data_IF_284091377808
#
_entry.id   IF_284091377808
#
_cell.length_a   1.000
_cell.length_b   1.000
_cell.length_c   1.000
_cell.angle_alpha   90.00
_cell.angle_beta   90.00
_cell.angle_gamma   90.00
#
_symmetry.space_group_name_H-M   'P 1'
#
loop_
_entity.id
_entity.type
_entity.pdbx_description
1 polymer ?
#
# COMPACT_ATOMS: atom_id res chain seq x y z
N UNK A 1 -46.98 -25.85 18.88
CA UNK A 1 -45.93 -26.43 18.25
C UNK A 1 -44.70 -26.75 18.77
N UNK A 2 -44.18 -27.61 18.89
CA UNK A 2 -42.96 -28.27 19.93
C UNK A 2 -41.17 -28.20 19.15
N UNK A 3 -40.75 -27.67 20.30
CA UNK A 3 -39.59 -28.79 20.40
C UNK A 3 -38.35 -28.86 19.09
N UNK A 4 -37.12 -28.42 19.65
CA UNK A 4 -35.78 -28.46 19.29
C UNK A 4 -35.33 -29.68 18.79
N UNK A 5 -34.42 -30.35 17.69
CA UNK A 5 -33.63 -31.18 17.68
C UNK A 5 -31.64 -30.36 17.23
N UNK A 6 -30.77 -30.63 17.84
CA UNK A 6 -29.59 -30.30 17.42
C UNK A 6 -29.31 -31.59 16.30
N UNK A 7 -28.44 -31.93 15.71
CA UNK A 7 -27.61 -32.86 14.90
C UNK A 7 -26.05 -32.06 14.53
N UNK A 8 -25.17 -32.28 15.90
CA UNK A 8 -23.90 -32.05 15.31
C UNK A 8 -23.84 -34.07 14.68
N UNK A 9 -23.37 -33.91 13.07
CA UNK A 9 -22.35 -34.73 12.97
C UNK A 9 -21.79 -34.63 12.20
N UNK A 10 -19.95 -34.89 12.42
CA UNK A 10 -18.91 -35.61 12.10
C UNK A 10 -18.01 -35.17 10.68
N UNK A 11 -17.32 -34.96 11.17
CA UNK A 11 -15.63 -34.86 9.87
C UNK A 11 -15.06 -36.23 10.28
N UNK A 12 -14.38 -37.35 9.41
CA UNK A 12 -14.24 -37.98 9.59
C UNK A 12 -12.54 -37.59 9.19
N UNK A 13 -11.66 -38.18 10.44
CA UNK A 13 -9.95 -37.47 10.37
C UNK A 13 -9.40 -38.85 9.55
N UNK A 14 -8.21 -38.55 8.99
CA UNK A 14 -6.90 -39.75 8.70
C UNK A 14 -6.93 -39.96 7.66
N UNK A 15 -5.77 -40.20 6.68
CA UNK A 15 -4.93 -40.97 6.33
C UNK A 15 -3.75 -40.36 5.82
N UNK A 16 -2.82 -40.61 6.16
CA UNK A 16 -1.48 -41.41 6.63
C UNK A 16 -0.63 -41.44 5.30
N UNK A 17 0.52 -40.90 5.37
CA UNK A 17 1.69 -40.81 4.43
C UNK A 17 2.05 -41.22 3.67
N UNK A 18 2.71 -41.02 2.56
CA UNK A 18 3.92 -41.34 1.69
C UNK A 18 4.82 -40.65 1.07
N UNK A 19 6.27 -41.41 2.41
CA UNK A 19 7.54 -40.85 1.83
C UNK A 19 8.15 -41.06 0.66
N UNK A 20 8.60 -40.48 -0.39
CA UNK A 20 9.31 -41.78 -1.13
C UNK A 20 10.82 -40.41 -1.00
N UNK A 21 11.12 -42.06 -0.85
CA UNK A 21 13.07 -41.72 -0.37
C UNK A 21 13.19 -41.90 -2.32
N UNK A 22 14.16 -41.06 -2.98
CA UNK A 22 14.99 -41.25 -4.06
C UNK A 22 16.47 -41.28 -3.53
N UNK A 23 16.69 -42.52 -3.57
CA UNK A 23 18.24 -43.16 -3.94
C UNK A 23 19.02 -42.19 -4.71
N UNK A 24 20.20 -42.19 -4.18
CA UNK A 24 21.27 -41.50 -5.11
C UNK A 24 22.29 -42.73 -5.82
N UNK A 25 22.54 -42.98 -6.72
CA UNK A 25 23.51 -43.90 -7.19
C UNK A 25 25.25 -42.97 -7.18
N UNK A 26 25.80 -43.76 -6.24
CA UNK A 26 27.12 -43.18 -6.82
C UNK A 26 28.56 -43.79 -7.73
N UNK A 27 28.39 -43.00 -8.41
CA UNK A 27 30.19 -43.85 -9.00
C UNK A 27 30.86 -42.40 -9.24
N UNK A 28 31.93 -41.69 -8.67
CA UNK A 28 33.39 -42.66 -9.39
C UNK A 28 34.09 -42.13 -10.06
N UNK A 29 35.05 -40.95 -9.64
CA UNK A 29 36.08 -40.88 -10.63
C UNK A 29 36.94 -40.65 -12.31
N UNK A 30 36.64 -39.61 -12.82
CA UNK A 30 37.85 -39.08 -13.55
C UNK A 30 38.28 -37.62 -13.74
N UNK A 31 39.56 -38.25 -14.37
CA UNK A 31 40.73 -36.60 -13.55
C UNK A 31 40.47 -35.86 -14.76
N UNK A 32 41.00 -34.67 -14.49
CA UNK A 32 41.63 -33.59 -15.15
C UNK A 32 41.26 -32.59 -16.49
N UNK A 33 41.52 -30.84 -16.50
CA UNK A 33 41.50 -30.31 -16.91
C UNK A 33 40.76 -30.00 -17.71
N UNK A 34 40.72 -28.37 -17.71
CA UNK A 34 40.71 -27.62 -18.79
C UNK A 34 40.23 -25.86 -18.03
N UNK A 35 41.14 -24.96 -17.89
CA UNK A 35 40.36 -23.59 -17.43
C UNK A 35 39.61 -23.30 -18.99
N UNK A 36 38.13 -22.84 -18.42
CA UNK A 36 37.54 -22.13 -19.37
C UNK A 36 36.84 -21.18 -18.59
N UNK A 37 37.34 -19.98 -18.57
CA UNK A 37 36.95 -18.67 -18.24
C UNK A 37 35.92 -18.30 -18.94
N UNK A 38 34.17 -18.92 -18.36
CA UNK A 38 33.40 -18.31 -19.22
C UNK A 38 33.03 -16.63 -18.57
N UNK A 39 33.33 -15.96 -19.19
CA UNK A 39 32.60 -14.37 -18.87
C UNK A 39 31.11 -14.66 -19.14
N UNK A 40 30.07 -14.75 -18.29
CA UNK A 40 29.21 -14.20 -18.64
C UNK A 40 28.72 -12.77 -19.15
N UNK A 41 27.88 -12.65 -19.87
CA UNK A 41 27.72 -10.90 -20.57
C UNK A 41 27.14 -10.67 -19.45
N UNK A 42 27.30 -9.31 -18.61
CA UNK A 42 26.22 -8.16 -17.82
C UNK A 42 25.65 -7.82 -18.73
N UNK A 43 24.67 -8.05 -19.22
CA UNK A 43 23.30 -7.29 -20.09
C UNK A 43 22.97 -6.01 -18.90
N UNK A 44 23.75 -4.95 -19.29
CA UNK A 44 23.23 -4.13 -19.00
C UNK A 44 21.91 -3.27 -18.99
N UNK A 45 20.94 -3.40 -18.41
CA UNK A 45 19.63 -3.44 -18.78
C UNK A 45 19.72 -1.55 -18.71
N UNK A 46 19.73 -1.77 -20.29
CA UNK A 46 19.40 0.42 -20.80
C UNK A 46 18.51 0.60 -20.36
N UNK A 47 18.77 1.58 -19.04
CA UNK A 47 18.06 2.64 -18.80
C UNK A 47 17.20 3.17 -19.68
N UNK A 48 16.07 2.98 -19.72
CA UNK A 48 15.21 3.44 -21.06
C UNK A 48 14.65 4.97 -20.39
N UNK A 49 15.24 6.13 -20.75
CA UNK A 49 15.38 7.29 -21.29
C UNK A 49 13.83 7.14 -22.11
N UNK A 50 12.81 7.25 -21.13
CA UNK A 50 11.76 7.80 -22.02
C UNK A 50 11.90 9.12 -23.46
N UNK A 51 11.76 8.86 -24.46
CA UNK A 51 11.55 10.02 -25.36
C UNK A 51 10.31 11.32 -24.78
N UNK A 52 10.97 12.33 -24.74
CA UNK A 52 9.40 13.12 -24.71
C UNK A 52 8.98 13.99 -25.51
N UNK A 53 8.82 12.81 -26.56
CA UNK A 53 8.01 13.70 -28.03
C UNK A 53 6.64 13.31 -28.67
N UNK A 54 6.32 12.12 -27.28
CA UNK A 54 5.05 11.61 -28.34
C UNK A 54 3.95 11.70 -27.58
N UNK A 55 3.51 13.05 -26.98
CA UNK A 55 2.85 13.15 -26.10
C UNK A 55 2.13 14.53 -26.22
N UNK A 56 1.06 14.77 -27.29
CA UNK A 56 -0.08 15.63 -28.01
C UNK A 56 -1.39 14.88 -28.83
N UNK A 57 -2.15 14.47 -27.92
CA UNK A 57 -3.65 14.06 -28.26
C UNK A 57 -4.41 14.47 -27.17
N UNK A 58 -5.67 15.63 -27.76
CA UNK A 58 -6.18 16.44 -26.88
C UNK A 58 -7.41 15.52 -27.15
N UNK A 59 -7.74 14.32 -26.23
CA UNK A 59 -8.96 13.54 -26.02
C UNK A 59 -10.11 14.52 -25.21
N UNK A 60 -11.18 14.68 -25.65
CA UNK A 60 -12.45 15.84 -24.56
C UNK A 60 -12.26 14.15 -23.40
N UNK A 61 -11.96 14.71 -22.45
CA UNK A 61 -11.95 14.81 -20.77
C UNK A 61 -13.87 14.42 -20.36
N UNK A 62 -14.43 13.63 -20.63
CA UNK A 62 -15.42 13.18 -20.00
C UNK A 62 -15.25 13.63 -18.20
N UNK A 63 -15.61 14.37 -17.96
CA UNK A 63 -15.92 15.23 -16.42
C UNK A 63 -16.50 13.74 -15.86
N UNK A 64 -16.83 12.70 -15.43
CA UNK A 64 -18.04 12.14 -14.43
C UNK A 64 -17.23 13.00 -12.80
N UNK A 65 -18.28 13.88 -12.42
CA UNK A 65 -17.93 14.34 -11.28
C UNK A 65 -17.69 13.52 -10.20
N UNK A 66 -16.17 13.30 -9.75
CA UNK A 66 -15.82 12.99 -8.63
C UNK A 66 -16.64 13.53 -7.64
N UNK A 67 -18.08 12.82 -7.45
CA UNK A 67 -18.60 13.12 -6.18
C UNK A 67 -17.94 12.43 -4.69
N UNK A 68 -16.78 13.44 -5.04
CA UNK A 68 -15.69 13.32 -3.73
C UNK A 68 -16.14 13.24 -2.06
N UNK A 69 -17.43 11.81 -1.81
CA UNK A 69 -18.43 11.74 -1.07
C UNK A 69 -17.31 11.82 0.37
N UNK A 70 -17.54 13.45 1.40
CA UNK A 70 -17.06 13.86 2.21
C UNK A 70 -15.91 12.57 2.99
N UNK A 71 -14.80 13.04 3.20
CA UNK A 71 -13.44 12.50 3.53
C UNK A 71 -14.34 12.27 5.65
N UNK A 72 -14.35 11.33 5.75
CA UNK A 72 -14.61 10.67 6.81
C UNK A 72 -14.16 11.04 7.99
N UNK A 73 -14.19 11.07 8.96
CA UNK A 73 -13.58 11.77 10.27
C UNK A 73 -12.38 10.63 10.32
N UNK A 74 -11.02 10.75 11.11
CA UNK A 74 -9.88 9.95 11.51
C UNK A 74 -10.13 8.59 11.86
N UNK A 75 -10.87 8.47 12.73
CA UNK A 75 -11.71 7.17 13.75
C UNK A 75 -12.04 6.27 12.46
N UNK A 76 -12.81 7.26 11.83
CA UNK A 76 -13.05 6.04 10.91
C UNK A 76 -12.83 5.41 9.74
N UNK A 77 -11.70 5.61 9.62
CA UNK A 77 -10.49 5.39 8.71
C UNK A 77 -9.66 3.70 9.29
N UNK A 78 -9.21 3.15 7.81
CA UNK A 78 -8.66 1.86 8.20
C UNK A 78 -7.05 3.07 8.18
N UNK A 79 -6.09 2.58 8.64
CA UNK A 79 -4.64 3.09 8.86
C UNK A 79 -3.52 2.11 8.71
N UNK A 80 -2.57 2.34 7.40
CA UNK A 80 -1.53 1.70 7.15
C UNK A 80 -0.47 2.25 7.14
N UNK A 81 0.44 1.61 7.78
CA UNK A 81 1.84 2.61 7.95
C UNK A 81 2.69 2.12 7.32
N UNK A 82 3.77 2.58 6.29
CA UNK A 82 4.44 1.99 5.38
C UNK A 82 5.76 1.45 6.17
N UNK A 83 6.53 0.45 5.84
CA UNK A 83 7.47 0.28 6.15
C UNK A 83 8.95 0.98 6.09
N UNK A 84 9.76 0.86 6.86
CA UNK A 84 10.71 1.83 6.60
C UNK A 84 10.78 3.12 7.46
N UNK A 85 10.08 4.02 7.03
CA UNK A 85 10.18 5.31 7.69
C UNK A 85 8.56 5.69 8.24
N UNK A 86 7.58 5.11 7.86
CA UNK A 86 6.32 5.16 7.93
C UNK A 86 6.26 4.40 9.96
N UNK A 87 7.05 3.90 10.29
CA UNK A 87 7.30 2.84 11.50
C UNK A 87 7.44 4.27 12.26
N UNK A 88 7.92 5.55 12.09
CA UNK A 88 8.08 6.63 12.90
C UNK A 88 6.45 7.75 13.29
N UNK A 89 5.33 6.76 12.59
CA UNK A 89 3.83 7.12 13.53
C UNK A 89 3.21 6.35 14.21
N UNK A 90 4.34 5.52 14.61
CA UNK A 90 4.04 4.50 15.97
C UNK A 90 3.65 4.96 17.47
N UNK A 91 4.13 6.58 17.40
CA UNK A 91 4.03 7.09 18.99
C UNK A 91 2.39 7.53 18.80
N UNK A 92 2.19 8.11 17.76
CA UNK A 92 1.01 8.68 17.54
C UNK A 92 -0.11 8.04 17.28
N UNK A 93 -0.06 6.55 16.78
CA UNK A 93 -1.08 5.29 16.60
C UNK A 93 -1.33 4.71 18.18
N UNK A 94 -0.21 5.17 19.45
CA UNK A 94 -0.45 4.67 20.53
C UNK A 94 -0.98 5.52 21.46
N UNK A 95 -0.81 7.14 21.16
CA UNK A 95 -1.87 8.09 21.51
C UNK A 95 -2.64 7.84 21.21
N UNK A 96 -3.44 8.04 20.12
CA UNK A 96 -4.57 8.28 20.11
C UNK A 96 -5.61 6.53 19.99
N UNK A 97 -4.74 5.58 20.41
CA UNK A 97 -5.45 4.24 20.46
C UNK A 97 -5.92 3.98 18.89
N UNK A 98 -5.47 4.34 18.06
CA UNK A 98 -6.07 3.88 16.75
C UNK A 98 -5.45 2.67 15.84
N UNK A 99 -6.40 1.85 15.93
CA UNK A 99 -5.52 0.16 14.84
C UNK A 99 -5.15 0.50 13.98
N UNK A 100 -4.23 0.07 13.87
CA UNK A 100 -3.45 -0.22 12.46
C UNK A 100 -2.63 -1.22 11.23
N UNK A 101 -2.41 -1.33 10.22
CA UNK A 101 -1.98 -2.60 9.88
C UNK A 101 -0.51 -1.96 9.16
N UNK A 102 0.78 -3.01 9.08
CA UNK A 102 1.67 -2.53 8.38
C UNK A 102 1.45 -2.76 6.48
N UNK A 103 1.98 -2.32 5.74
CA UNK A 103 1.96 -2.35 4.40
C UNK A 103 3.45 -1.78 3.88
N UNK A 104 4.05 -2.64 2.56
CA UNK A 104 5.04 -2.57 2.14
C UNK A 104 4.88 -1.30 0.72
N UNK A 105 5.18 -0.26 0.67
CA UNK A 105 4.98 0.53 -0.58
C UNK A 105 6.97 1.14 -0.86
N UNK A 106 7.30 0.39 -1.79
CA UNK A 106 9.37 0.86 -1.89
C UNK A 106 9.23 2.01 -3.00
N UNK A 107 9.97 3.01 -2.11
CA UNK A 107 10.29 4.30 -3.30
C UNK A 107 10.87 3.86 -3.97
N UNK A 108 11.97 3.08 -3.75
CA UNK A 108 12.76 2.34 -5.20
C UNK A 108 12.17 1.55 -6.13
N UNK A 109 11.16 0.95 -5.95
CA UNK A 109 10.13 -0.55 -6.73
C UNK A 109 9.69 0.97 -7.65
N UNK A 110 9.09 2.18 -7.09
CA UNK A 110 8.60 3.60 -8.00
C UNK A 110 9.49 4.25 -8.72
N UNK A 111 10.90 4.34 -8.17
CA UNK A 111 11.93 4.78 -9.14
C UNK A 111 12.91 3.69 -10.04
N UNK A 112 12.39 3.20 -9.75
CA UNK A 112 12.90 1.58 -10.87
C UNK A 112 11.60 1.27 -12.27
N UNK A 113 10.64 2.30 -11.99
CA UNK A 113 9.30 1.85 -12.14
C UNK A 113 9.24 -0.02 -12.33
N UNK A 114 9.46 -0.67 -11.39
CA UNK A 114 9.36 -1.90 -11.29
C UNK A 114 7.66 -2.44 -10.24
N UNK A 115 6.72 -1.66 -11.26
CA UNK A 115 5.50 -1.17 -11.05
C UNK A 115 4.50 -2.62 -10.84
N UNK A 116 4.89 -3.34 -11.32
CA UNK A 116 4.20 -5.18 -11.48
C UNK A 116 4.81 -5.67 -9.97
N UNK A 117 5.68 -5.84 -9.22
CA UNK A 117 6.82 -5.65 -7.97
C UNK A 117 5.63 -5.03 -7.00
N UNK A 118 5.71 -3.69 -7.38
CA UNK A 118 4.75 -2.81 -6.19
C UNK A 118 3.54 -3.78 -5.88
N UNK A 119 2.36 -3.82 -7.11
CA UNK A 119 1.47 -4.17 -7.03
C UNK A 119 1.41 -5.50 -6.29
N UNK A 120 2.18 -6.62 -6.32
CA UNK A 120 2.22 -7.72 -6.25
C UNK A 120 3.06 -7.73 -4.85
N UNK A 121 3.17 -6.51 -3.90
CA UNK A 121 3.39 -6.24 -2.50
C UNK A 121 2.56 -5.64 -1.72
N UNK A 122 1.89 -5.04 -2.75
CA UNK A 122 0.72 -4.51 -1.73
C UNK A 122 -0.43 -5.04 -0.97
N UNK A 123 -0.73 -5.16 0.58
CA UNK A 123 -1.40 -6.17 1.03
C UNK A 123 -2.69 -5.98 0.67
N UNK A 124 -2.56 -7.83 0.77
CA UNK A 124 -4.61 -8.39 0.46
C UNK A 124 -5.61 -7.66 1.43
N UNK A 125 -4.93 -7.13 3.11
CA UNK A 125 -6.03 -6.43 3.71
C UNK A 125 -6.12 -5.00 2.99
N UNK A 126 -5.45 -4.58 2.85
CA UNK A 126 -5.64 -2.95 2.11
C UNK A 126 -6.48 -3.48 1.03
N UNK A 127 -6.24 -4.44 -0.28
CA UNK A 127 -6.94 -4.58 -1.09
C UNK A 127 -8.12 -5.12 -1.12
N UNK A 128 -8.76 -5.48 0.51
CA UNK A 128 -10.00 -5.98 1.02
C UNK A 128 -10.76 -4.71 1.11
N UNK A 129 -10.25 -3.96 2.12
CA UNK A 129 -10.52 -2.85 2.42
C UNK A 129 -10.92 -1.69 1.69
N UNK A 130 -10.09 -1.71 0.27
CA UNK A 130 -10.34 -0.40 -0.24
C UNK A 130 -11.43 -1.35 -1.24
N UNK A 131 -11.88 -2.68 -1.78
CA UNK A 131 -12.81 -3.11 -2.45
C UNK A 131 -14.24 -3.21 -1.70
N UNK A 132 -14.18 -2.75 -0.58
CA UNK A 132 -15.19 -2.80 0.67
C UNK A 132 -15.84 -1.30 0.54
N UNK A 133 -14.32 -0.75 0.24
CA UNK A 133 -15.41 0.93 -0.06
C UNK A 133 -14.74 1.55 1.16
N UNK A 134 -14.13 1.02 1.82
CA UNK A 134 -13.05 1.82 3.31
C UNK A 134 -12.71 3.24 2.60
N UNK A 135 -12.12 4.43 3.67
CA UNK A 135 -11.03 5.25 3.29
C UNK A 135 -10.04 4.44 3.98
N UNK A 136 -8.86 4.33 3.48
CA UNK A 136 -7.68 3.64 3.46
C UNK A 136 -6.27 4.81 3.46
N UNK A 137 -5.76 4.90 5.00
CA UNK A 137 -4.71 6.36 5.12
C UNK A 137 -3.39 5.64 5.01
N UNK A 138 -2.41 5.76 4.34
CA UNK A 138 -1.00 5.59 3.86
C UNK A 138 -0.08 6.25 4.91
N UNK A 139 -0.08 5.77 5.65
CA UNK A 139 1.17 6.93 6.81
C UNK A 139 2.62 6.43 6.64
N UNK A 140 3.61 7.36 6.10
CA UNK A 140 4.77 7.11 5.41
C UNK A 140 5.34 8.28 5.98
N UNK A 141 6.64 8.24 6.55
CA UNK A 141 7.58 9.43 6.93
C UNK A 141 8.46 10.10 5.80
N UNK A 142 8.59 10.94 4.74
CA UNK A 142 9.09 10.52 3.46
C UNK A 142 10.32 11.63 3.66
N UNK A 143 11.37 11.71 2.62
CA UNK A 143 12.63 11.57 2.91
C UNK A 143 12.95 13.11 2.88
N UNK A 144 14.23 13.57 3.18
CA UNK A 144 14.83 14.51 3.68
C UNK A 144 14.61 16.23 2.55
N UNK A 145 14.22 15.71 1.28
CA UNK A 145 13.37 16.80 1.12
C UNK A 145 12.53 17.75 1.55
N UNK A 146 12.90 18.66 2.78
CA UNK A 146 12.07 19.72 3.27
C UNK A 146 10.99 20.23 2.52
N UNK A 147 11.02 20.43 1.30
CA UNK A 147 10.56 21.27 0.29
C UNK A 147 9.10 20.85 -0.28
N UNK A 148 9.09 19.73 -0.30
CA UNK A 148 8.36 18.51 -1.01
C UNK A 148 7.73 17.98 0.28
N UNK A 149 8.40 17.32 1.14
CA UNK A 149 8.07 16.36 2.22
C UNK A 149 7.75 14.90 1.84
N UNK A 150 6.54 14.63 0.89
CA UNK A 150 6.15 13.56 0.31
C UNK A 150 7.20 12.61 -0.24
N UNK A 151 7.47 11.30 -0.19
CA UNK A 151 8.05 10.12 -0.76
C UNK A 151 7.91 9.67 -2.14
N UNK A 152 8.82 9.26 -2.80
CA UNK A 152 8.05 8.99 -4.02
C UNK A 152 7.28 7.73 -4.21
N UNK A 153 7.22 6.81 -2.71
CA UNK A 153 6.36 5.85 -2.54
C UNK A 153 4.48 6.40 -2.20
N UNK A 154 5.24 7.82 -1.64
CA UNK A 154 3.45 8.29 -1.29
C UNK A 154 2.90 8.70 -2.97
N UNK A 155 3.76 10.32 -3.49
CA UNK A 155 3.14 10.67 -4.99
C UNK A 155 2.80 9.66 -6.02
N UNK A 156 4.10 8.70 -6.01
CA UNK A 156 4.24 8.06 -7.39
C UNK A 156 3.31 6.60 -7.06
N UNK A 157 3.72 5.93 -5.87
CA UNK A 157 3.45 4.57 -5.69
C UNK A 157 1.77 4.44 -5.28
N UNK A 158 1.51 5.51 -4.82
CA UNK A 158 0.10 5.29 -3.92
C UNK A 158 -0.47 5.76 -5.29
N UNK A 159 -0.49 6.23 -6.41
CA UNK A 159 -1.06 7.08 -7.24
C UNK A 159 -1.54 5.94 -8.07
N UNK A 160 -0.10 5.22 -8.89
CA UNK A 160 0.09 4.09 -9.71
C UNK A 160 -0.98 3.25 -8.87
N UNK A 161 -1.13 2.81 -7.55
CA UNK A 161 -1.75 1.64 -7.25
C UNK A 161 -3.73 2.16 -7.60
N UNK A 162 -3.63 3.63 -7.16
CA UNK A 162 -5.02 4.04 -7.46
C UNK A 162 -5.51 3.70 -8.80
N UNK A 163 -4.67 4.03 -9.82
CA UNK A 163 -4.57 3.81 -11.18
C UNK A 163 -5.06 2.43 -11.44
N UNK A 164 -4.14 1.50 -10.50
CA UNK A 164 -4.12 0.04 -11.37
C UNK A 164 -5.55 -0.88 -10.97
N UNK A 165 -6.35 -0.13 -9.41
CA UNK A 165 -7.28 -0.77 -9.01
C UNK A 165 -8.59 0.45 -9.87
N UNK A 166 -8.45 1.33 -9.83
CA UNK A 166 -9.46 1.83 -11.13
C UNK A 166 -9.90 1.25 -12.52
N UNK A 167 -8.30 0.78 -13.24
CA UNK A 167 -8.14 0.33 -14.36
C UNK A 167 -8.87 -1.51 -14.17
N UNK A 168 -8.66 -1.66 -13.49
CA UNK A 168 -9.20 -3.54 -13.01
C UNK A 168 -10.52 -3.97 -12.64
N UNK A 169 -10.74 -2.69 -11.90
CA UNK A 169 -12.11 -3.25 -10.83
C UNK A 169 -13.02 -2.10 -11.84
N UNK A 170 -13.53 -1.37 -12.06
CA UNK A 170 -14.27 0.16 -12.77
C UNK A 170 -14.01 -0.40 -14.44
N UNK A 171 -13.27 -0.46 -14.98
CA UNK A 171 -12.84 -0.47 -16.15
C UNK A 171 -13.10 0.69 -17.02
N UNK A 172 -13.98 1.57 -17.09
CA UNK A 172 -14.32 2.29 -17.90
C UNK A 172 -14.07 4.26 -16.94
N UNK A 173 -13.38 4.47 -15.38
CA UNK A 173 -13.27 5.04 -15.03
C UNK A 173 -11.86 5.52 -15.01
N UNK A 174 -11.34 5.71 -16.22
CA UNK A 174 -9.74 6.03 -16.33
C UNK A 174 -10.08 7.34 -16.57
N UNK A 175 -9.59 8.23 -14.97
CA UNK A 175 -9.43 9.41 -14.89
C UNK A 175 -7.53 9.61 -15.15
N UNK A 176 -7.66 10.83 -16.13
CA UNK A 176 -6.37 11.39 -16.21
C UNK A 176 -5.29 11.40 -15.61
N UNK A 177 -4.04 10.51 -14.88
CA UNK A 177 -3.11 10.86 -13.82
C UNK A 177 -2.36 12.33 -14.08
N UNK A 178 -2.24 13.32 -13.32
CA UNK A 178 -1.16 14.36 -13.46
C UNK A 178 -0.25 13.67 -12.01
N UNK A 179 1.29 14.01 -12.48
CA UNK A 179 2.04 13.89 -11.16
C UNK A 179 3.05 15.27 -11.29
N UNK A 180 3.04 15.89 -10.62
CA UNK A 180 3.86 17.05 -10.37
C UNK A 180 4.16 17.46 -11.67
N UNK A 181 2.37 17.93 -12.65
CA UNK A 181 2.40 18.56 -14.08
C UNK A 181 2.48 17.84 -15.00
N UNK A 182 2.80 16.90 -14.83
CA UNK A 182 3.26 15.85 -16.11
C UNK A 182 1.92 14.53 -16.48
N UNK A 183 1.27 14.42 -17.40
CA UNK A 183 0.55 13.71 -17.35
C UNK A 183 1.51 12.24 -17.71
N UNK A 184 1.16 11.13 -16.61
CA UNK A 184 1.07 9.96 -16.32
C UNK A 184 0.58 8.73 -16.92
N UNK A 185 -0.99 9.12 -17.04
CA UNK A 185 -1.97 7.93 -17.82
C UNK A 185 -0.82 7.23 -19.02
N UNK A 186 -0.68 7.64 -19.65
CA UNK A 186 -0.32 6.57 -20.67
C UNK A 186 1.09 5.80 -20.19
N UNK A 187 2.04 5.99 -19.29
CA UNK A 187 2.69 5.16 -18.67
C UNK A 187 2.66 4.18 -17.29
N UNK A 188 1.31 4.51 -17.11
CA UNK A 188 0.79 3.78 -16.48
C UNK A 188 0.35 3.03 -16.89
N UNK A 189 -0.57 3.14 -18.17
CA UNK A 189 -1.54 2.21 -19.00
C UNK A 189 -0.71 1.28 -19.81
N UNK A 190 0.71 1.34 -20.32
CA UNK A 190 1.71 0.47 -20.34
C UNK A 190 2.31 -0.09 -19.44
N UNK A 191 2.88 0.06 -18.30
CA UNK A 191 2.90 -0.82 -17.03
C UNK A 191 1.45 -1.64 -16.78
N UNK A 192 0.55 -1.44 -17.00
CA UNK A 192 -0.59 -2.16 -16.51
C UNK A 192 -0.53 -3.14 -17.81
N UNK A 193 -0.96 -2.53 -18.97
CA UNK A 193 -1.14 -3.42 -20.24
C UNK A 193 0.65 -5.02 -20.03
N UNK A 194 1.42 -4.37 -19.53
CA UNK A 194 2.50 -5.31 -19.36
C UNK A 194 2.49 -6.44 -18.57
N UNK A 195 1.62 -6.15 -16.99
CA UNK A 195 1.36 -7.08 -16.23
C UNK A 195 1.05 -8.15 -16.86
N UNK A 196 1.42 -9.27 -15.67
CA UNK A 196 1.23 -11.13 -16.28
C UNK A 196 -0.02 -11.45 -15.74
N UNK A 197 -0.65 -11.80 -16.45
CA UNK A 197 -1.82 -12.59 -15.93
C UNK A 197 -2.28 -13.46 -14.33
N UNK A 198 -0.72 -13.73 -13.70
CA UNK A 198 -1.42 -14.16 -12.20
C UNK A 198 -1.45 -12.53 -11.53
N UNK A 199 -0.37 -11.04 -11.61
CA UNK A 199 -1.28 -10.42 -11.29
C UNK A 199 -2.11 -9.54 -11.31
N UNK A 200 -2.88 -9.95 -13.20
CA UNK A 200 -3.77 -9.35 -12.93
C UNK A 200 -5.34 -10.33 -12.25
N UNK A 201 -4.90 -11.57 -12.10
CA UNK A 201 -6.41 -12.07 -11.93
C UNK A 201 -5.85 -12.10 -9.93
N UNK A 202 -4.80 -11.74 -9.63
CA UNK A 202 -4.61 -10.85 -8.04
C UNK A 202 -5.67 -10.03 -8.04
N UNK A 203 -5.45 -9.14 -8.39
CA UNK A 203 -6.18 -7.43 -8.30
C UNK A 203 -7.74 -7.94 -8.67
N UNK A 204 -8.20 -8.67 -9.79
CA UNK A 204 -9.03 -9.19 -10.36
C UNK A 204 -10.06 -9.56 -9.17
N UNK A 205 -9.27 -10.60 -8.45
CA UNK A 205 -9.98 -11.16 -7.43
C UNK A 205 -11.05 -10.28 -6.30
N UNK A 206 -10.36 -9.24 -5.85
CA UNK A 206 -11.40 -8.49 -4.85
C UNK A 206 -12.12 -7.70 -5.70
N UNK A 207 -12.44 -7.31 -6.94
CA UNK A 207 -13.69 -7.05 -7.79
C UNK A 207 -14.82 -7.12 -7.08
N UNK A 208 -15.25 -8.67 -6.76
CA UNK A 208 -16.07 -9.21 -6.42
C UNK A 208 -17.23 -8.31 -4.72
N UNK A 209 -15.84 -8.02 -4.35
CA UNK A 209 -16.65 -7.51 -3.03
C UNK A 209 -16.98 -5.91 -3.07
N UNK A 210 -16.83 -5.50 -4.33
CA UNK A 210 -17.28 -3.77 -4.40
C UNK A 210 -19.05 -3.58 -4.38
N UNK A 211 -19.27 -2.63 -3.36
CA UNK A 211 -20.77 -2.49 -3.74
C UNK A 211 -20.84 -1.67 -4.91
N UNK A 212 -22.04 -2.26 -5.60
CA UNK A 212 -22.41 -1.13 -6.73
C UNK A 212 -22.73 0.53 -6.83
N UNK A 213 -22.70 0.94 -5.88
CA UNK A 213 -22.69 2.34 -5.38
C UNK A 213 -21.47 2.99 -5.07
N UNK A 214 -20.45 2.10 -5.76
CA UNK A 214 -18.83 2.92 -5.64
C UNK A 214 -18.14 3.32 -6.96
N UNK A 215 -17.39 4.20 -6.79
CA UNK A 215 -17.21 4.95 -7.90
C UNK A 215 -15.88 4.45 -8.07
N UNK A 216 -14.86 4.30 -7.37
CA UNK A 216 -13.43 4.31 -6.85
C UNK A 216 -12.86 4.16 -5.70
N UNK A 217 -11.76 3.81 -5.69
CA UNK A 217 -10.60 3.06 -4.26
C UNK A 217 -10.36 4.85 -3.65
N UNK A 218 -11.43 4.57 -2.34
CA UNK A 218 -10.64 5.66 -1.45
C UNK A 218 -9.40 5.18 -0.47
N UNK A 219 -8.24 5.54 -1.11
CA UNK A 219 -6.83 5.32 -0.98
C UNK A 219 -6.17 6.54 -1.39
N UNK A 220 -5.78 7.06 0.28
CA UNK A 220 -5.08 8.11 0.71
C UNK A 220 -3.83 8.24 1.22
N UNK A 221 -2.84 9.17 0.93
CA UNK A 221 -1.48 9.48 1.73
C UNK A 221 -1.49 10.47 2.82
N UNK A 222 -1.03 9.84 3.83
CA UNK A 222 -0.66 10.93 4.92
C UNK A 222 0.62 10.69 5.25
N UNK A 223 1.65 11.94 5.16
CA UNK A 223 2.95 12.48 5.73
C UNK A 223 3.32 13.36 6.37
N UNK A 224 4.62 13.34 6.79
CA UNK A 224 5.43 14.17 7.50
C UNK A 224 7.04 13.87 7.03
N UNK A 225 8.17 14.79 7.07
CA UNK A 225 9.53 14.50 7.02
C UNK A 225 9.98 13.98 7.88
N UNK A 226 10.81 12.37 7.65
CA UNK A 226 11.75 11.70 8.97
C UNK A 226 12.49 12.97 9.09
N UNK A 227 12.94 12.51 10.20
CA UNK A 227 14.27 12.77 11.09
C UNK A 227 15.39 11.64 10.93
N UNK A 228 15.19 10.12 11.19
CA UNK A 228 15.59 8.77 11.18
C UNK A 228 15.82 8.34 10.09
N UNK A 229 16.24 9.04 9.39
CA UNK A 229 16.34 8.48 7.98
C UNK A 229 17.81 7.90 7.86
N UNK A 230 17.58 5.77 7.46
CA UNK A 230 18.03 5.20 7.40
C UNK A 230 19.00 4.65 8.53
N UNK A 231 18.45 5.09 9.68
CA UNK A 231 18.39 4.50 11.37
C UNK A 231 17.77 3.25 11.27
N UNK A 232 18.30 2.13 10.97
CA UNK A 232 17.76 0.79 11.40
C UNK A 232 17.60 0.16 12.51
N UNK A 233 18.14 0.70 13.65
CA UNK A 233 18.44 0.48 15.21
C UNK A 233 17.34 1.06 15.49
N UNK A 234 17.02 2.46 15.58
CA UNK A 234 15.68 3.05 16.03
C UNK A 234 14.74 2.74 15.24
N UNK A 235 13.80 2.61 14.33
CA UNK A 235 12.76 1.23 13.66
C UNK A 235 12.83 0.71 14.20
N UNK A 236 13.66 -0.65 14.77
CA UNK A 236 13.82 -2.19 15.57
C UNK A 236 13.38 -1.87 16.86
N UNK A 237 13.77 -0.76 17.58
CA UNK A 237 13.46 -0.19 18.62
C UNK A 237 11.99 0.24 19.04
N UNK A 238 12.02 1.14 17.78
CA UNK A 238 10.12 1.51 18.46
C UNK A 238 9.10 0.61 17.87
N UNK A 239 9.63 -0.19 16.87
CA UNK A 239 8.43 -1.11 16.73
C UNK A 239 8.42 -2.33 17.97
N UNK A 240 9.65 -2.30 18.66
CA UNK A 240 9.94 -3.31 19.82
C UNK A 240 9.22 -2.95 20.93
N UNK A 241 9.57 -1.30 21.54
CA UNK A 241 8.57 -0.61 21.89
C UNK A 241 6.82 -0.41 22.16
N UNK A 242 6.66 -0.44 20.78
CA UNK A 242 5.11 -0.50 20.84
C UNK A 242 4.14 -2.04 20.50
N UNK A 243 5.11 -2.69 20.84
CA UNK A 243 4.55 -4.32 20.98
C UNK A 243 5.09 -5.18 22.02
N UNK A 244 5.99 -5.19 22.34
CA UNK A 244 6.60 -5.94 23.67
C UNK A 244 6.99 -4.66 24.40
N UNK A 245 6.48 -3.47 24.91
CA UNK A 245 6.01 -2.90 25.93
C UNK A 245 5.64 -4.30 26.84
N UNK A 246 4.97 -4.04 28.13
CA UNK A 246 4.36 -4.90 28.55
C UNK A 246 2.92 -4.11 28.22
N UNK A 247 2.14 -5.31 28.01
CA UNK A 247 1.12 -5.03 26.99
C UNK A 247 0.15 -4.05 28.15
N UNK A 248 -0.39 -2.86 28.06
CA UNK A 248 -0.02 -1.51 28.87
C UNK A 248 -1.77 -2.33 29.53
N UNK A 249 -1.56 -2.98 30.53
CA UNK A 249 -3.00 -3.58 31.14
C UNK A 249 -3.63 -2.18 31.58
N UNK A 250 -4.26 -1.83 31.09
CA UNK A 250 -5.35 -1.23 30.51
C UNK A 250 -5.50 0.02 31.99
N UNK A 251 -4.43 0.77 32.89
CA UNK A 251 -4.49 1.01 33.82
C UNK A 251 -5.73 1.17 34.57
N UNK A 252 -6.06 0.67 35.14
CA UNK A 252 -7.75 0.45 35.56
C UNK A 252 -8.06 1.88 36.20
N UNK A 253 -8.64 2.42 35.77
CA UNK A 253 -9.56 3.44 36.40
C UNK A 253 -9.10 4.43 37.42
N UNK A 254 -7.67 4.65 37.06
CA UNK A 254 -7.23 5.99 37.94
C UNK A 254 -6.33 6.58 36.95
N UNK A 255 -7.00 8.29 36.59
CA UNK A 255 -6.29 9.36 35.73
C UNK A 255 -6.10 9.03 34.45
N UNK A 256 -6.83 8.49 33.59
CA UNK A 256 -7.94 9.24 32.33
C UNK A 256 -8.28 10.29 32.64
N UNK A 257 -6.98 11.37 32.16
CA UNK A 257 -7.70 12.70 31.68
C UNK A 257 -7.58 12.34 30.15
N UNK A 258 -9.05 11.39 29.94
CA UNK A 258 -9.89 12.01 28.58
C UNK A 258 -9.26 12.84 28.07
N UNK A 259 -8.42 13.56 27.71
CA UNK A 259 -8.39 14.40 26.78
C UNK A 259 -9.44 15.46 26.33
N UNK A 260 -10.51 16.23 26.27
CA UNK A 260 -12.04 16.07 25.50
C UNK A 260 -11.22 16.53 24.07
N UNK A 261 -9.81 16.96 23.80
CA UNK A 261 -9.15 17.03 22.53
C UNK A 261 -8.66 15.76 21.90
N UNK A 262 -8.49 14.75 22.30
CA UNK A 262 -8.45 13.61 21.36
C UNK A 262 -9.54 13.05 21.17
N UNK A 263 -10.60 13.09 21.40
CA UNK A 263 -12.20 12.92 21.18
C UNK A 263 -12.47 14.15 19.59
N UNK A 264 -12.46 15.03 20.12
CA UNK A 264 -12.44 16.47 19.00
C UNK A 264 -11.67 15.89 17.86
N UNK A 265 -10.31 16.02 18.29
CA UNK A 265 -9.65 15.37 16.91
C UNK A 265 -9.53 14.22 16.29
N UNK A 266 -10.62 12.87 16.70
CA UNK A 266 -10.77 11.88 16.02
C UNK A 266 -12.00 12.37 15.38
N UNK A 267 -13.08 13.12 15.93
CA UNK A 267 -14.33 13.22 15.31
C UNK A 267 -14.43 14.28 14.14
N UNK A 268 -13.19 15.45 14.11
CA UNK A 268 -12.77 16.29 13.34
C UNK A 268 -13.16 15.59 12.04
N UNK A 269 -12.92 17.07 10.71
CA UNK A 269 -12.35 16.93 9.47
C UNK A 269 -10.97 16.08 9.10
N UNK A 270 -11.25 14.89 8.38
CA UNK A 270 -9.93 14.38 7.89
C UNK A 270 -8.75 15.42 8.11
N UNK A 271 -8.74 16.10 7.47
CA UNK A 271 -7.75 17.32 7.04
C UNK A 271 -7.06 17.93 7.90
N UNK A 272 -8.07 18.36 9.10
CA UNK A 272 -7.77 19.12 9.78
C UNK A 272 -7.33 17.92 11.08
N UNK A 273 -7.75 17.00 11.27
CA UNK A 273 -7.21 15.89 12.13
C UNK A 273 -5.69 15.81 11.93
N UNK A 274 -5.03 15.53 10.74
CA UNK A 274 -3.72 15.13 9.97
C UNK A 274 -3.13 16.11 10.30
N UNK A 275 -3.46 17.70 10.10
CA UNK A 275 -2.60 18.71 10.19
C UNK A 275 -2.29 18.77 11.72
N UNK A 276 -3.33 18.76 12.27
CA UNK A 276 -3.39 19.15 14.21
C UNK A 276 -2.17 18.24 14.41
N UNK A 277 -2.03 16.71 14.09
CA UNK A 277 -1.41 16.16 13.82
C UNK A 277 0.41 16.33 13.83
N UNK A 278 0.46 17.53 13.35
CA UNK A 278 1.89 17.83 12.26
C UNK A 278 2.11 17.16 11.07
N UNK A 279 1.39 16.17 10.86
CA UNK A 279 1.12 15.60 8.99
C UNK A 279 0.23 16.80 8.13
N UNK A 280 1.09 15.77 6.97
CA UNK A 280 -0.12 16.40 5.83
C UNK A 280 -0.91 15.22 4.81
N UNK A 281 -1.76 15.70 4.46
CA UNK A 281 -3.07 14.67 3.53
C UNK A 281 -2.43 14.97 2.53
N UNK A 282 -1.98 13.65 1.15
CA UNK A 282 -1.90 13.82 -0.09
C UNK A 282 -3.34 13.65 -0.73
N UNK A 283 -3.70 14.70 -1.11
CA UNK A 283 -5.56 15.00 -2.21
C UNK A 283 -4.42 15.19 -3.60
N UNK A 284 -5.63 14.70 -4.10
CA UNK A 284 -5.62 14.44 -5.69
C UNK A 284 -5.33 15.60 -6.56
N UNK A 285 -6.11 16.77 -6.04
CA UNK A 285 -6.70 18.20 -6.57
C UNK A 285 -6.08 19.01 -5.59
N UNK A 286 -5.18 19.78 -6.17
CA UNK A 286 -4.90 20.88 -5.91
C UNK A 286 -3.79 21.21 -6.61
N UNK A 287 -3.97 20.76 -8.16
CA UNK A 287 -3.33 21.64 -9.30
C UNK A 287 -4.35 22.08 -9.49
N UNK A 288 -4.26 23.79 -8.90
CA UNK A 288 -4.66 24.87 -9.56
C UNK A 288 -4.41 25.26 -10.76
N UNK A 289 -4.78 25.34 -11.79
CA UNK A 289 -4.65 25.55 -13.30
C UNK A 289 -4.53 27.32 -13.02
N UNK A 290 -3.59 27.78 -12.45
CA UNK A 290 -3.04 29.04 -12.46
C UNK A 290 -3.31 29.45 -14.21
N UNK A 291 -4.23 30.01 -14.63
CA UNK A 291 -4.47 30.16 -15.80
C UNK A 291 -3.81 31.67 -15.74
#
# INVERSE_FOLDING_TARGET
MPLATQVLSKWPATAAHSVCTRERPRSAAAKNTVRGSIRHPVRQQRRCRIPLAALRGTAPVVDIPDQEAALPCLRDCHHFINLTNGIEALPVFAELELPYSFVRIQSTMCEQQRFEHLINEVDANLLMHLALGHCCLVWDYGSRNKKQGASRAQWYGIEFIRHVLNRVWWHNMTSEVYLRGYRVTPVFDQHINAFHNSTRKRVKYFRQYIPPCRTGPRLYSVYRATTHDDDANFYRELVRQSHTGPSRALPMAGDRRSFPEQHALLAGPLQDSVEQLGFKLFLRNKISRST
#
